data_IF_421050186484
#
_entry.id   IF_421050186484
#
_cell.length_a   1.000
_cell.length_b   1.000
_cell.length_c   1.000
_cell.angle_alpha   90.00
_cell.angle_beta   90.00
_cell.angle_gamma   90.00
#
_symmetry.space_group_name_H-M   'P 1'
#
loop_
_entity.id
_entity.type
_entity.pdbx_description
1 polymer ?
#
# COMPACT_ATOMS: atom_id res chain seq x y z
N UNK A 1 1.72 -0.14 24.17
CA UNK A 1 1.39 0.00 23.13
C UNK A 1 2.12 0.00 21.85
N UNK A 2 1.61 -0.82 20.48
CA UNK A 2 2.28 -0.86 19.33
C UNK A 2 2.53 0.40 18.77
N UNK A 3 3.20 1.08 17.99
CA UNK A 3 3.35 2.66 17.53
C UNK A 3 1.99 2.30 16.30
N UNK A 4 1.68 3.16 15.83
CA UNK A 4 0.88 3.18 14.69
C UNK A 4 1.73 3.07 13.78
N UNK A 5 1.35 2.18 12.50
CA UNK A 5 2.25 2.15 11.23
C UNK A 5 1.81 2.93 10.56
N UNK A 6 2.62 3.70 9.50
CA UNK A 6 2.06 4.67 8.36
C UNK A 6 3.23 4.40 7.75
N UNK A 7 1.95 4.17 6.25
CA UNK A 7 3.35 4.67 5.57
C UNK A 7 3.07 5.69 4.69
N UNK A 8 3.65 6.60 4.64
CA UNK A 8 4.12 7.94 3.72
C UNK A 8 4.33 8.11 2.32
N UNK A 9 3.14 8.04 1.83
CA UNK A 9 3.12 7.97 -0.12
C UNK A 9 4.12 9.43 -0.72
N UNK A 10 5.27 8.47 -1.77
CA UNK A 10 6.22 9.58 -2.30
C UNK A 10 5.45 9.31 -3.19
N UNK A 11 4.73 9.92 -3.66
CA UNK A 11 3.88 10.28 -5.05
C UNK A 11 4.75 11.53 -6.01
N UNK A 12 5.65 11.63 -6.22
CA UNK A 12 6.49 12.58 -6.97
C UNK A 12 7.40 11.73 -7.68
N UNK A 13 8.01 12.64 -9.10
CA UNK A 13 9.01 12.37 -10.13
C UNK A 13 10.52 12.80 -9.63
N UNK A 14 10.45 13.87 -8.21
CA UNK A 14 11.84 13.92 -7.89
C UNK A 14 12.18 13.89 -7.00
N UNK A 15 13.70 13.13 -6.47
CA UNK A 15 14.29 13.18 -5.68
C UNK A 15 14.57 14.28 -4.54
N UNK A 16 14.98 15.74 -4.67
CA UNK A 16 14.76 16.38 -3.73
C UNK A 16 13.50 16.83 -2.50
N UNK A 17 12.21 16.57 -3.30
CA UNK A 17 11.02 16.03 -2.92
C UNK A 17 10.70 14.64 -1.66
N UNK A 18 11.26 13.65 -2.51
CA UNK A 18 11.70 12.49 -1.19
C UNK A 18 12.21 12.79 -0.58
N UNK A 19 13.23 12.98 -0.63
CA UNK A 19 14.07 13.80 0.41
C UNK A 19 13.61 14.28 1.84
N UNK A 20 12.77 15.45 1.48
CA UNK A 20 12.01 16.15 2.01
C UNK A 20 10.93 15.81 2.98
N UNK A 21 10.18 14.75 1.93
CA UNK A 21 9.02 14.00 3.14
C UNK A 21 10.06 13.15 3.66
N UNK A 22 10.93 12.47 4.11
CA UNK A 22 11.76 11.71 4.39
C UNK A 22 12.25 12.24 5.85
N UNK A 23 12.90 13.19 5.63
CA UNK A 23 13.59 14.57 6.97
C UNK A 23 12.43 14.71 7.74
N UNK A 24 11.10 14.88 7.37
CA UNK A 24 9.61 14.98 8.14
C UNK A 24 9.58 13.90 8.69
N UNK A 25 9.67 12.67 7.90
CA UNK A 25 8.94 11.32 8.34
C UNK A 25 9.63 10.57 9.95
N UNK A 26 10.69 11.43 10.46
CA UNK A 26 10.89 10.64 11.65
C UNK A 26 10.64 10.83 13.37
N UNK A 27 9.30 10.83 13.04
CA UNK A 27 8.49 11.21 13.92
C UNK A 27 8.62 9.84 15.53
N UNK A 28 8.98 10.12 16.36
CA UNK A 28 8.99 9.01 17.70
C UNK A 28 8.05 8.36 17.86
N UNK A 29 6.59 9.37 17.68
CA UNK A 29 5.28 8.74 18.13
C UNK A 29 4.36 7.94 16.90
N UNK A 30 5.23 7.48 16.45
CA UNK A 30 4.55 6.69 15.29
C UNK A 30 5.42 5.81 14.23
N UNK A 31 5.31 4.88 13.54
CA UNK A 31 6.33 3.53 13.23
C UNK A 31 6.16 4.03 11.36
N UNK A 32 6.89 5.22 11.26
CA UNK A 32 6.83 5.41 10.07
C UNK A 32 7.42 4.82 8.81
N UNK A 33 7.25 3.96 7.71
CA UNK A 33 7.56 3.98 6.49
C UNK A 33 7.26 4.40 5.52
N UNK A 34 8.32 4.15 4.13
CA UNK A 34 8.31 5.12 3.36
C UNK A 34 7.53 4.02 1.78
N UNK A 35 6.27 4.45 1.10
CA UNK A 35 5.65 4.13 -0.07
C UNK A 35 6.41 4.41 -0.86
N UNK A 36 6.53 4.07 -1.93
CA UNK A 36 6.95 4.40 -3.33
C UNK A 36 6.63 3.52 -4.35
N UNK A 37 5.55 4.79 -4.99
CA UNK A 37 4.23 4.34 -5.96
C UNK A 37 4.70 4.84 -7.20
N UNK A 38 4.39 4.32 -8.39
CA UNK A 38 4.54 3.96 -10.29
C UNK A 38 5.35 5.53 -10.44
N UNK A 39 4.50 6.62 -10.09
CA UNK A 39 5.24 7.94 -10.29
C UNK A 39 7.09 8.15 -9.66
N UNK A 40 7.23 7.66 -8.85
CA UNK A 40 8.74 7.64 -8.42
C UNK A 40 9.35 6.69 -8.51
N UNK A 41 9.06 5.06 -9.05
CA UNK A 41 9.36 4.18 -8.94
C UNK A 41 10.06 4.28 -10.60
N UNK A 42 9.30 5.05 -11.55
CA UNK A 42 9.73 5.34 -13.10
C UNK A 42 10.54 6.47 -13.00
N UNK A 43 10.98 7.16 -12.06
CA UNK A 43 11.99 8.22 -12.40
C UNK A 43 13.25 8.25 -12.28
N UNK A 44 13.55 8.58 -13.13
CA UNK A 44 15.18 8.71 -13.31
C UNK A 44 15.84 8.60 -11.73
N UNK A 45 17.31 7.57 -11.97
CA UNK A 45 17.81 7.56 -10.90
C UNK A 45 17.02 6.58 -9.27
N UNK A 46 15.64 6.81 -9.21
CA UNK A 46 14.50 6.38 -8.22
C UNK A 46 15.05 5.29 -7.51
N UNK A 47 16.00 4.21 -8.09
CA UNK A 47 15.96 2.98 -7.90
C UNK A 47 17.11 2.93 -7.01
N UNK A 48 18.14 3.63 -7.73
CA UNK A 48 19.28 3.84 -6.65
C UNK A 48 18.88 4.86 -5.24
N UNK A 49 18.09 5.18 -5.36
CA UNK A 49 17.56 6.45 -4.44
C UNK A 49 17.40 5.86 -3.40
N UNK A 50 16.15 4.71 -3.63
CA UNK A 50 15.47 3.64 -2.94
C UNK A 50 16.53 2.73 -2.17
N UNK A 51 17.80 2.14 -3.03
CA UNK A 51 18.45 1.31 -2.22
C UNK A 51 18.93 1.96 -1.13
N UNK A 52 19.57 3.48 -1.10
CA UNK A 52 20.23 3.82 -0.14
C UNK A 52 19.05 4.73 1.06
N UNK A 53 17.97 4.36 0.88
CA UNK A 53 16.89 4.44 2.19
C UNK A 53 17.38 3.42 3.08
N UNK A 54 17.72 4.29 4.69
CA UNK A 54 18.06 2.89 5.63
C UNK A 54 16.91 3.56 6.92
N UNK A 55 16.93 2.50 7.90
CA UNK A 55 16.66 2.27 8.73
C UNK A 55 14.89 2.65 8.74
N UNK A 56 14.59 2.66 7.72
CA UNK A 56 12.65 2.57 7.94
C UNK A 56 12.44 1.30 6.96
N UNK A 57 11.22 1.02 6.77
CA UNK A 57 10.47 -0.03 6.45
C UNK A 57 9.94 0.60 4.90
N UNK A 58 10.62 -0.28 3.71
CA UNK A 58 10.27 0.34 2.41
C UNK A 58 9.42 -0.52 1.44
N UNK A 59 8.16 0.38 1.02
CA UNK A 59 7.02 -0.28 0.48
C UNK A 59 7.15 0.05 -1.07
N UNK A 60 7.23 -1.11 -2.18
CA UNK A 60 7.49 -0.47 -3.52
C UNK A 60 5.82 -0.45 -3.45
N UNK A 61 4.93 0.05 -4.11
CA UNK A 61 3.73 0.22 -4.88
C UNK A 61 3.29 -0.23 -5.72
N UNK A 62 4.26 -1.16 -6.77
CA UNK A 62 4.10 -1.19 -8.36
C UNK A 62 2.74 -2.03 -8.93
N UNK A 63 1.91 -2.63 -7.80
CA UNK A 63 0.78 -3.06 -8.60
C UNK A 63 0.62 -4.22 -9.55
N UNK A 64 1.65 -4.91 -9.46
CA UNK A 64 2.38 -5.96 -10.05
C UNK A 64 1.05 -6.78 -11.06
N UNK A 65 0.87 -6.78 -11.89
CA UNK A 65 -0.38 -6.90 -13.01
C UNK A 65 0.32 -7.75 -14.05
N UNK A 66 0.41 -9.02 -14.74
CA UNK A 66 1.03 -9.74 -15.50
C UNK A 66 1.13 -11.01 -15.76
N UNK A 67 1.20 -11.79 -16.76
CA UNK A 67 1.87 -13.06 -16.62
C UNK A 67 2.91 -13.72 -15.81
N UNK A 68 2.36 -15.49 -14.86
CA UNK A 68 3.57 -15.79 -13.86
C UNK A 68 4.93 -15.53 -14.01
N UNK A 69 5.48 -15.93 -15.24
CA UNK A 69 6.86 -15.31 -15.41
C UNK A 69 7.27 -13.98 -15.68
N UNK A 70 6.46 -13.09 -16.34
CA UNK A 70 6.72 -11.85 -16.27
C UNK A 70 6.98 -11.17 -14.59
N UNK A 71 5.78 -10.99 -13.88
CA UNK A 71 6.09 -10.66 -12.29
C UNK A 71 6.84 -11.38 -11.65
N UNK A 72 7.15 -12.58 -11.55
CA UNK A 72 8.38 -13.40 -11.05
C UNK A 72 9.72 -12.80 -11.73
N UNK A 73 9.92 -12.81 -12.83
CA UNK A 73 11.12 -11.67 -13.17
C UNK A 73 11.17 -10.51 -12.48
N UNK A 74 10.13 -9.91 -12.54
CA UNK A 74 10.26 -8.19 -12.45
C UNK A 74 10.82 -8.28 -10.49
N UNK A 75 10.45 -9.78 -9.63
CA UNK A 75 10.29 -9.56 -8.14
C UNK A 75 11.84 -10.05 -8.53
N UNK A 76 12.23 -10.41 -9.28
CA UNK A 76 14.18 -10.88 -9.27
C UNK A 76 15.01 -10.09 -9.27
N UNK A 77 14.30 -9.40 -11.03
CA UNK A 77 15.28 -8.05 -10.84
C UNK A 77 15.03 -6.47 -9.85
N UNK A 78 14.46 -7.35 -8.81
CA UNK A 78 14.71 -6.04 -7.37
C UNK A 78 15.70 -6.71 -6.60
N UNK A 79 16.60 -7.49 -6.98
CA UNK A 79 17.89 -7.93 -5.77
C UNK A 79 18.77 -6.93 -5.28
N UNK A 80 18.70 -6.09 -5.95
CA UNK A 80 19.95 -5.01 -5.92
C UNK A 80 19.26 -3.83 -4.90
N UNK A 81 17.88 -4.02 -4.39
CA UNK A 81 17.37 -3.38 -3.69
C UNK A 81 17.14 -3.94 -2.36
N UNK A 82 17.75 -4.32 -1.34
CA UNK A 82 17.97 -5.17 -0.23
C UNK A 82 17.35 -5.23 1.08
N UNK A 83 16.66 -3.89 1.00
CA UNK A 83 16.09 -2.58 1.98
C UNK A 83 14.73 -3.05 1.79
N UNK A 84 14.05 -3.63 0.81
CA UNK A 84 12.25 -3.71 0.50
C UNK A 84 11.81 -4.75 1.25
N UNK A 85 10.90 -4.15 2.28
CA UNK A 85 9.98 -4.85 2.65
C UNK A 85 8.58 -5.68 2.44
N UNK A 86 8.00 -4.77 1.30
CA UNK A 86 6.63 -4.51 1.52
C UNK A 86 6.86 -4.52 -0.36
N UNK A 87 5.60 -5.42 -1.08
CA UNK A 87 5.48 -5.00 -2.82
C UNK A 87 4.36 -5.83 -2.55
N UNK A 88 3.72 -4.64 -4.04
CA UNK A 88 2.11 -5.10 -3.95
C UNK A 88 2.24 -5.66 -5.77
N UNK A 89 1.08 -6.35 -5.43
CA UNK A 89 0.69 -7.35 -7.00
C UNK A 89 -0.96 -6.85 -6.74
N UNK A 90 -1.44 -6.84 -7.95
CA UNK A 90 -3.17 -6.95 -8.03
C UNK A 90 -3.75 -8.34 -8.37
N UNK A 91 -5.05 -8.17 -7.73
CA UNK A 91 -6.00 -9.71 -7.45
C UNK A 91 -6.05 -9.85 -9.20
N UNK A 92 -5.84 -9.30 -9.93
CA UNK A 92 -6.62 -9.23 -11.26
C UNK A 92 -5.48 -10.35 -12.05
N UNK A 93 -4.49 -10.28 -11.25
CA UNK A 93 -3.53 -11.17 -12.01
C UNK A 93 -3.55 -12.66 -12.19
N UNK A 94 -4.28 -13.08 -11.37
CA UNK A 94 -4.67 -14.11 -11.03
C UNK A 94 -4.25 -15.57 -10.25
N UNK A 95 -4.77 -16.35 -9.88
CA UNK A 95 -3.85 -17.02 -9.11
C UNK A 95 -2.61 -17.92 -9.23
N UNK A 96 -2.65 -18.49 -10.31
CA UNK A 96 -1.38 -19.00 -10.68
C UNK A 96 -0.18 -18.01 -11.02
N UNK A 97 -0.73 -16.42 -11.14
CA UNK A 97 0.87 -15.21 -10.96
C UNK A 97 0.71 -14.93 -9.46
N UNK A 98 -0.27 -15.31 -8.72
CA UNK A 98 -0.06 -14.41 -7.40
C UNK A 98 0.73 -15.75 -6.74
N UNK A 99 0.73 -17.01 -6.46
CA UNK A 99 1.42 -18.38 -6.68
C UNK A 99 3.36 -18.38 -6.62
N UNK A 100 3.23 -17.80 -8.01
CA UNK A 100 4.35 -18.16 -8.34
C UNK A 100 5.33 -16.42 -7.97
N UNK A 101 4.41 -15.57 -7.85
CA UNK A 101 5.43 -14.12 -7.32
C UNK A 101 5.39 -14.31 -5.62
N UNK A 102 4.83 -14.81 -4.93
CA UNK A 102 5.18 -15.45 -3.90
C UNK A 102 6.19 -15.78 -3.91
N UNK A 103 5.92 -16.79 -4.00
CA UNK A 103 7.14 -18.23 -4.26
C UNK A 103 8.54 -17.06 -4.53
N UNK A 104 8.49 -16.67 -5.58
CA UNK A 104 9.89 -15.55 -6.08
C UNK A 104 10.17 -14.70 -4.96
N UNK A 105 9.01 -14.04 -4.50
CA UNK A 105 9.65 -13.01 -3.35
C UNK A 105 10.71 -14.07 -1.99
N UNK A 106 10.01 -14.45 -1.98
CA UNK A 106 10.38 -15.31 -1.11
C UNK A 106 11.84 -16.19 -1.15
N UNK A 107 12.40 -16.51 -2.37
CA UNK A 107 13.63 -16.94 -3.36
C UNK A 107 14.39 -15.34 -3.00
N UNK A 108 13.76 -14.73 -3.28
CA UNK A 108 14.70 -13.50 -3.97
C UNK A 108 15.56 -12.55 -2.79
N UNK A 109 14.27 -12.17 -1.64
CA UNK A 109 14.76 -12.00 -0.37
C UNK A 109 13.35 -12.07 0.41
N UNK A 110 13.83 -13.24 1.70
CA UNK A 110 12.82 -13.66 2.74
C UNK A 110 11.84 -12.65 3.43
N UNK A 111 12.68 -11.52 3.30
CA UNK A 111 11.99 -9.81 3.95
C UNK A 111 10.82 -9.18 3.24
N UNK A 112 10.69 -9.90 2.16
CA UNK A 112 9.89 -9.35 1.12
C UNK A 112 8.20 -9.88 1.62
N UNK A 113 7.10 -8.92 1.76
CA UNK A 113 6.15 -9.42 2.45
C UNK A 113 5.01 -8.68 0.86
N UNK A 114 4.31 -9.63 0.19
CA UNK A 114 3.81 -9.41 -0.58
C UNK A 114 2.35 -9.41 -0.16
N UNK A 115 2.10 -7.82 -0.58
CA UNK A 115 0.37 -7.56 -0.34
C UNK A 115 -0.68 -7.83 -2.11
N UNK A 116 -1.13 -7.94 -1.71
CA UNK A 116 -2.49 -8.09 -2.38
C UNK A 116 -3.12 -7.20 -2.54
N UNK A 117 -3.16 -6.47 -3.71
CA UNK A 117 -4.14 -5.33 -4.08
C UNK A 117 -5.49 -5.30 -4.67
N UNK A 118 -6.44 -5.35 -3.76
CA UNK A 118 -7.75 -5.55 -3.92
C UNK A 118 -8.72 -4.16 -4.96
N UNK A 119 -9.50 -4.10 -4.98
CA UNK A 119 -10.66 -3.06 -6.04
C UNK A 119 -9.94 -1.94 -5.82
N UNK A 120 -9.38 -0.99 -6.47
CA UNK A 120 -9.16 0.10 -6.29
C UNK A 120 -9.76 1.19 -5.84
N UNK A 121 -9.21 2.33 -4.73
CA UNK A 121 -10.49 3.01 -4.16
C UNK A 121 -10.86 4.41 -5.04
N UNK A 122 -10.73 4.23 -6.17
CA UNK A 122 -10.92 5.58 -7.44
C UNK A 122 -12.09 4.83 -7.69
N UNK A 123 -12.70 3.20 -8.23
CA UNK A 123 -13.59 2.23 -9.01
C UNK A 123 -14.47 2.46 -8.12
N UNK A 124 -15.42 2.43 -8.94
CA UNK A 124 -17.42 2.71 -8.24
C UNK A 124 -17.89 1.63 -8.61
N UNK A 125 -19.03 1.13 -8.06
CA UNK A 125 -19.95 -0.22 -9.06
C UNK A 125 -20.79 0.31 -10.43
N UNK A 126 -20.49 0.91 -11.00
CA UNK A 126 -20.80 1.51 -11.90
C UNK A 126 -19.35 1.11 -13.03
N UNK A 127 -18.40 2.06 -12.62
CA UNK A 127 -17.14 1.52 -13.36
C UNK A 127 -16.83 0.23 -13.32
N UNK A 128 -16.91 -0.85 -12.15
CA UNK A 128 -16.83 -2.05 -12.26
C UNK A 128 -17.35 -2.64 -13.31
N UNK A 129 -18.66 -2.45 -13.45
CA UNK A 129 -19.52 -3.03 -14.23
C UNK A 129 -19.21 -2.75 -16.05
N UNK A 130 -18.66 -1.63 -16.32
CA UNK A 130 -18.33 -0.68 -17.52
C UNK A 130 -16.73 -1.98 -18.16
N UNK A 131 -16.33 -2.32 -16.80
CA UNK A 131 -15.05 -3.24 -17.46
C UNK A 131 -15.43 -4.99 -17.33
N UNK A 132 -17.02 -5.27 -17.56
CA UNK A 132 -16.89 -6.79 -17.32
C UNK A 132 -16.79 -7.75 -16.11
N UNK A 133 -16.94 -6.81 -15.01
CA UNK A 133 -17.49 -7.77 -13.32
C UNK A 133 -19.20 -7.31 -13.45
N UNK A 134 -19.83 -8.40 -13.10
CA UNK A 134 -21.10 -8.57 -12.94
C UNK A 134 -21.17 -8.76 -10.89
N UNK A 135 -20.22 -8.73 -10.74
CA UNK A 135 -20.28 -8.80 -8.92
C UNK A 135 -20.01 -7.17 -8.65
N UNK A 136 -20.91 -7.06 -7.40
CA UNK A 136 -20.14 -5.41 -6.75
C UNK A 136 -19.08 -5.49 -6.03
N UNK A 137 -18.90 -4.62 -5.92
CA UNK A 137 -17.28 -4.10 -5.52
C UNK A 137 -17.20 -5.44 -3.88
N UNK A 138 -18.10 -5.23 -3.22
CA UNK A 138 -17.85 -5.80 -1.82
C UNK A 138 -18.15 -7.42 -1.94
N UNK A 139 -18.73 -8.14 -2.89
CA UNK A 139 -18.60 -9.41 -3.32
C UNK A 139 -17.14 -9.88 -3.70
N UNK A 140 -16.67 -8.70 -4.83
CA UNK A 140 -15.52 -9.29 -5.20
C UNK A 140 -14.46 -9.05 -4.39
N UNK A 141 -14.13 -7.93 -3.77
CA UNK A 141 -13.20 -8.07 -2.38
C UNK A 141 -13.45 -8.66 -1.66
N UNK A 142 -14.23 -9.07 -1.22
CA UNK A 142 -14.29 -10.92 -0.55
C UNK A 142 -13.59 -12.20 -1.09
N UNK A 143 -13.87 -11.91 -2.73
CA UNK A 143 -13.25 -13.42 -3.44
C UNK A 143 -11.86 -12.98 -3.63
N UNK A 144 -11.17 -11.87 -3.71
CA UNK A 144 -9.87 -11.64 -3.50
C UNK A 144 -9.23 -11.66 -1.85
N UNK A 145 -10.36 -11.25 -1.09
CA UNK A 145 -9.51 -11.61 0.43
C UNK A 145 -9.51 -13.17 0.54
N UNK A 146 -10.01 -13.80 0.40
CA UNK A 146 -9.95 -15.27 -0.30
C UNK A 146 -8.69 -15.78 -0.93
N UNK A 147 -8.69 -15.49 -1.96
CA UNK A 147 -7.88 -15.85 -3.34
C UNK A 147 -6.42 -15.19 -2.35
N UNK A 148 -6.30 -14.18 -1.71
CA UNK A 148 -5.26 -13.67 -0.74
C UNK A 148 -4.39 -14.62 0.03
N UNK A 149 -5.43 -15.22 0.75
CA UNK A 149 -5.12 -16.20 1.63
C UNK A 149 -4.88 -17.82 0.95
N UNK A 150 -5.80 -18.13 -0.11
CA UNK A 150 -5.42 -19.24 -0.41
C UNK A 150 -4.12 -19.19 -0.93
N UNK A 151 -3.68 -18.30 -1.39
CA UNK A 151 -2.34 -17.93 -2.91
C UNK A 151 -0.80 -17.83 -1.19
N UNK A 152 -1.40 -17.42 -0.23
CA UNK A 152 -0.36 -17.65 1.19
C UNK A 152 0.35 -15.88 0.95
N UNK A 153 -0.81 -14.84 0.45
CA UNK A 153 0.61 -13.57 0.86
C UNK A 153 -0.02 -13.52 2.11
N UNK A 154 1.12 -12.09 2.40
CA UNK A 154 1.52 -11.95 3.63
C UNK A 154 0.40 -10.96 4.17
N UNK A 155 -0.33 -10.16 3.08
CA UNK A 155 -1.26 -8.71 3.30
C UNK A 155 -1.72 -8.78 2.45
N UNK A 156 -3.32 -7.90 2.32
CA UNK A 156 -4.01 -7.19 1.26
C UNK A 156 -4.08 -5.60 1.64
N UNK A 157 -4.18 -4.95 0.45
CA UNK A 157 -4.65 -3.55 0.25
C UNK A 157 -6.11 -3.29 -0.19
N UNK A 158 -7.27 -3.32 0.94
CA UNK A 158 -7.81 -2.53 0.74
C UNK A 158 -8.84 -0.98 0.93
N UNK A 159 -9.89 -0.87 0.30
CA UNK A 159 -10.50 0.28 1.21
C UNK A 159 -11.10 0.34 2.80
N UNK A 160 -11.21 1.46 3.00
CA UNK A 160 -11.46 1.46 4.28
C UNK A 160 -12.83 1.16 4.57
N UNK A 161 -13.51 1.04 3.90
CA UNK A 161 -14.92 0.58 3.51
C UNK A 161 -15.59 -0.60 3.60
N UNK A 162 -14.26 -1.40 3.16
CA UNK A 162 -14.02 -2.61 3.13
C UNK A 162 -13.21 -3.93 4.49
N UNK A 163 -12.69 -3.02 5.23
CA UNK A 163 -12.03 -3.67 6.64
C UNK A 163 -12.84 -4.36 6.98
N UNK A 164 -14.18 -4.12 7.97
CA UNK A 164 -14.69 -4.93 8.61
C UNK A 164 -15.00 -6.35 7.67
N UNK A 165 -15.01 -6.03 6.61
CA UNK A 165 -15.52 -7.44 5.81
C UNK A 165 -14.24 -8.49 5.72
N UNK A 166 -13.43 -7.55 4.96
CA UNK A 166 -11.91 -8.16 5.28
C UNK A 166 -11.33 -9.09 6.39
N UNK A 167 -11.58 -8.00 7.15
CA UNK A 167 -10.71 -8.61 9.13
C UNK A 167 -11.25 -9.77 8.77
N UNK A 168 -12.45 -10.24 8.55
CA UNK A 168 -13.16 -11.34 8.91
C UNK A 168 -12.79 -13.09 8.04
N UNK A 169 -12.07 -12.41 7.03
CA UNK A 169 -11.19 -13.73 6.00
C UNK A 169 -10.35 -13.59 6.28
N UNK A 170 -9.47 -12.65 6.30
CA UNK A 170 -7.90 -12.44 6.23
C UNK A 170 -7.64 -11.90 7.45
N UNK A 171 -6.43 -12.60 7.93
CA UNK A 171 -5.93 -12.68 9.66
C UNK A 171 -4.40 -12.30 9.40
N UNK A 172 -4.02 -11.98 8.09
CA UNK A 172 -2.43 -11.07 8.02
C UNK A 172 -2.45 -9.85 8.14
N UNK A 173 -1.39 -9.28 7.43
CA UNK A 173 -1.75 -7.35 7.46
C UNK A 173 -2.58 -7.17 6.44
N UNK A 174 -3.22 -5.86 7.00
CA UNK A 174 -4.01 -5.40 6.40
C UNK A 174 -4.02 -4.15 5.96
N UNK A 175 -3.00 -3.10 5.49
CA UNK A 175 -3.07 -1.82 4.54
C UNK A 175 -4.37 -1.29 4.01
N UNK A 176 -4.44 -0.01 4.15
CA UNK A 176 -5.24 0.77 3.96
C UNK A 176 -4.84 2.47 3.41
N UNK A 177 -5.36 2.29 2.29
CA UNK A 177 -4.79 3.65 1.66
C UNK A 177 -6.40 4.49 1.60
N UNK A 178 -5.82 5.84 0.87
CA UNK A 178 -7.31 6.83 0.88
C UNK A 178 -7.42 7.19 2.04
N UNK A 179 -6.88 7.28 3.30
CA UNK A 179 -6.73 7.94 4.50
C UNK A 179 -6.86 9.88 4.05
N UNK A 180 -7.36 10.14 4.93
CA UNK A 180 -8.03 11.73 5.06
C UNK A 180 -8.44 12.32 6.24
N UNK A 181 -7.25 13.08 6.94
CA UNK A 181 -7.44 13.88 8.32
C UNK A 181 -8.62 14.48 8.17
N UNK A 182 -9.22 14.74 9.50
CA UNK A 182 -10.92 15.86 9.40
C UNK A 182 -10.19 17.30 9.09
N UNK A 183 -11.06 17.67 7.95
CA UNK A 183 -11.12 18.72 6.95
C UNK A 183 -10.31 18.28 5.50
N UNK A 184 -9.60 17.60 5.37
CA UNK A 184 -9.02 17.29 4.09
C UNK A 184 -9.72 16.99 3.02
N UNK A 185 -9.73 17.30 1.91
CA UNK A 185 -10.48 16.81 0.65
C UNK A 185 -10.49 15.56 0.49
N UNK A 186 -11.25 14.67 -0.20
CA UNK A 186 -11.49 13.73 -0.75
C UNK A 186 -10.28 13.66 -2.17
N UNK A 187 -10.37 14.74 -2.87
CA UNK A 187 -9.84 14.59 -4.30
C UNK A 187 -10.29 13.66 -5.03
N UNK A 188 -9.47 12.58 -5.77
CA UNK A 188 -9.61 11.82 -6.67
C UNK A 188 -10.08 10.58 -6.38
N UNK A 189 -10.06 10.16 -4.35
CA UNK A 189 -10.71 9.17 -4.16
C UNK A 189 -12.32 9.08 -3.74
N UNK A 190 -12.62 8.21 -4.02
CA UNK A 190 -13.94 7.64 -4.16
C UNK A 190 -14.60 7.32 -2.54
N UNK A 191 -13.33 6.18 -2.30
CA UNK A 191 -13.78 6.01 -0.55
C UNK A 191 -12.78 6.09 0.20
N UNK A 192 -13.23 6.99 0.83
CA UNK A 192 -11.79 7.73 2.01
C UNK A 192 -12.60 7.40 3.49
N UNK A 193 -11.58 7.66 4.44
CA UNK A 193 -11.93 7.20 5.95
C UNK A 193 -10.93 7.79 6.64
N UNK A 194 -11.05 8.20 7.73
CA UNK A 194 -10.12 8.89 9.20
C UNK A 194 -9.39 7.50 9.67
N UNK A 195 -8.25 8.34 9.90
CA UNK A 195 -7.22 7.20 10.32
C UNK A 195 -7.54 6.57 11.72
N UNK A 196 -8.04 6.80 12.81
CA UNK A 196 -8.69 6.33 13.78
C UNK A 196 -9.70 5.15 13.47
N UNK A 197 -10.23 6.09 12.33
CA UNK A 197 -11.65 4.86 12.52
C UNK A 197 -10.97 3.33 11.26
N UNK A 198 -9.92 3.93 10.54
CA UNK A 198 -9.36 2.75 10.04
C UNK A 198 -9.08 1.62 10.79
N UNK A 199 -8.29 1.81 11.86
CA UNK A 199 -7.33 1.04 13.11
C UNK A 199 -8.96 0.58 13.73
N UNK A 200 -9.57 1.32 13.95
CA UNK A 200 -10.59 0.62 14.76
C UNK A 200 -11.33 -0.49 13.90
N UNK A 201 -11.46 -0.18 12.71
CA UNK A 201 -12.45 -1.22 11.80
C UNK A 201 -11.37 -2.48 11.18
N UNK A 202 -9.72 -2.48 11.92
CA UNK A 202 -9.21 -3.56 11.45
C UNK A 202 -7.81 -3.75 10.69
N UNK A 203 -7.36 -2.27 10.26
CA UNK A 203 -5.84 -1.71 9.23
C UNK A 203 -5.19 -2.43 10.49
N UNK A 204 -4.17 -2.39 9.46
CA UNK A 204 -2.73 -2.97 10.40
C UNK A 204 -1.96 -1.69 10.09
N UNK A 205 -2.01 -1.29 9.01
CA UNK A 205 -1.01 0.08 8.65
C UNK A 205 -1.91 0.92 7.77
N UNK A 206 -1.32 2.32 7.67
CA UNK A 206 -2.31 3.16 7.06
C UNK A 206 -1.07 3.80 5.54
N UNK A 207 -1.77 4.27 4.22
CA UNK A 207 -0.91 4.80 3.46
C UNK A 207 -1.41 6.17 3.61
N UNK A 208 -0.62 7.19 3.45
CA UNK A 208 -1.01 8.87 4.06
C UNK A 208 -0.25 9.21 2.84
N UNK A 209 -1.09 10.08 1.73
CA UNK A 209 -0.24 10.55 0.77
C UNK A 209 -0.19 12.26 1.01
N UNK A 210 -1.42 12.65 0.18
CA UNK A 210 -1.64 14.28 -0.07
C UNK A 210 -1.97 15.03 1.06
N UNK A 211 -2.60 14.60 2.17
CA UNK A 211 -3.12 14.60 3.36
C UNK A 211 -1.61 14.72 4.58
N UNK A 212 -0.76 14.54 4.32
CA UNK A 212 0.39 14.04 5.08
C UNK A 212 1.52 14.93 4.21
N UNK A 213 1.86 14.77 2.89
CA UNK A 213 2.72 15.56 2.21
C UNK A 213 2.38 16.48 1.67
N UNK A 214 1.43 16.81 1.62
CA UNK A 214 1.06 19.07 0.91
C UNK A 214 1.13 19.53 1.95
N UNK A 215 1.95 20.49 1.10
CA UNK A 215 1.96 21.90 2.39
C UNK A 215 2.96 21.57 3.85
N UNK A 216 2.56 22.15 4.98
CA UNK A 216 3.76 22.08 5.75
C UNK A 216 3.48 20.34 6.85
N UNK A 217 4.52 19.33 6.42
CA UNK A 217 4.27 17.83 6.82
C UNK A 217 4.62 17.35 8.04
N UNK A 218 5.29 18.63 9.00
CA UNK A 218 4.98 18.82 10.41
C UNK A 218 4.12 18.79 10.85
N UNK A 219 3.42 20.03 10.82
CA UNK A 219 2.18 20.49 11.08
C UNK A 219 0.80 19.15 10.67
N UNK A 220 1.12 18.87 9.68
CA UNK A 220 0.03 17.62 9.13
C UNK A 220 0.33 16.33 10.61
N UNK A 221 1.77 16.21 10.40
CA UNK A 221 2.07 14.72 11.67
C UNK A 221 1.68 15.24 12.62
N UNK A 222 1.50 16.72 13.08
CA UNK A 222 0.63 16.56 14.56
C UNK A 222 -0.65 16.56 14.58
N UNK A 223 -1.24 16.83 13.42
CA UNK A 223 -2.79 16.84 12.92
C UNK A 223 -3.04 15.32 13.31
N UNK A 224 -2.64 14.38 12.42
CA UNK A 224 -2.62 12.71 12.52
C UNK A 224 -2.58 12.58 13.76
N UNK A 225 -1.21 13.10 14.52
CA UNK A 225 -0.89 12.51 15.99
C UNK A 225 -1.97 13.15 16.96
N UNK A 226 -2.76 13.85 16.97
CA UNK A 226 -4.34 14.02 17.58
C UNK A 226 -5.00 13.35 17.18
N UNK A 227 -5.19 13.34 16.02
CA UNK A 227 -6.49 12.22 15.47
C UNK A 227 -6.20 10.60 15.89
N UNK A 228 -5.19 9.88 16.03
CA UNK A 228 -5.01 8.91 16.61
C UNK A 228 -5.16 8.40 18.24
N UNK A 229 -5.34 9.47 18.97
CA UNK A 229 -5.15 9.84 20.49
C UNK A 229 -6.78 9.71 20.90
#
# INVERSE_FOLDING_TARGET
>A
MKKPKIFLALDTNKISEAKRIIAYGKSSKLDIGYKFGLEFFYAKGSREFISKVKGKKIFLDLKLNDIPATCSAAIRSLKDIKNINYITLHANAGEETIKAVVKSAKKTNSKIRLLLVTVLTSISNSSIKKIGHTKSIKELVKKQALLAKACGCHGIVCAGTDLKSVKKIFKGEIVTPAIRLKGDSAGDQKRVIGPKEAFKNGSTALVMGRSITKGNIKKNISRLIKELK
#
